data_IF_932722071525
#
_entry.id   IF_932722071525
#
_cell.length_a   1.000
_cell.length_b   1.000
_cell.length_c   1.000
_cell.angle_alpha   90.00
_cell.angle_beta   90.00
_cell.angle_gamma   90.00
#
_symmetry.space_group_name_H-M   'P 1'
#
loop_
_entity.id
_entity.type
_entity.pdbx_description
1 polymer ?
#
# COMPACT_ATOMS: atom_id res chain seq x y z
N UNK A 1 -20.93 -39.70 -21.01
CA UNK A 1 -22.01 -39.94 -20.38
C UNK A 1 -22.50 -39.07 -19.90
N UNK A 2 -23.41 -38.18 -21.12
CA UNK A 2 -24.88 -38.33 -21.23
C UNK A 2 -25.40 -37.55 -20.15
N UNK A 3 -26.13 -36.16 -21.30
CA UNK A 3 -27.23 -36.21 -21.38
C UNK A 3 -27.66 -35.00 -19.95
N UNK A 4 -28.76 -34.19 -20.58
CA UNK A 4 -29.11 -33.20 -21.51
C UNK A 4 -29.77 -31.88 -21.84
N UNK A 5 -30.01 -30.87 -22.43
CA UNK A 5 -30.75 -30.53 -23.11
C UNK A 5 -32.08 -30.30 -22.38
N UNK A 6 -32.71 -28.98 -22.39
CA UNK A 6 -33.83 -28.84 -23.09
C UNK A 6 -34.69 -27.17 -23.40
N UNK A 7 -34.16 -26.87 -24.56
CA UNK A 7 -35.09 -25.69 -25.21
C UNK A 7 -36.51 -25.88 -25.10
N UNK A 8 -36.94 -24.84 -24.67
CA UNK A 8 -38.50 -24.59 -25.13
C UNK A 8 -39.01 -23.14 -25.19
N UNK A 9 -39.06 -23.11 -26.61
CA UNK A 9 -39.83 -22.00 -27.75
C UNK A 9 -41.21 -22.10 -27.53
N UNK A 10 -42.04 -20.77 -27.64
CA UNK A 10 -42.77 -20.33 -28.70
C UNK A 10 -44.34 -20.32 -27.88
N UNK A 11 -44.71 -19.19 -28.41
CA UNK A 11 -45.97 -18.74 -29.46
C UNK A 11 -46.93 -17.55 -29.46
N UNK A 12 -46.81 -16.63 -29.59
CA UNK A 12 -47.31 -16.06 -31.02
C UNK A 12 -48.90 -16.09 -30.70
N UNK A 13 -49.86 -15.16 -31.26
CA UNK A 13 -51.01 -15.12 -30.89
C UNK A 13 -51.65 -13.48 -31.93
N UNK A 14 -51.19 -13.16 -32.32
CA UNK A 14 -51.95 -11.74 -33.07
C UNK A 14 -53.87 -12.49 -33.28
N UNK A 15 -54.80 -11.29 -33.28
CA UNK A 15 -56.23 -11.68 -34.13
C UNK A 15 -56.67 -10.36 -33.92
N UNK A 16 -56.94 -9.66 -35.32
CA UNK A 16 -57.67 -8.40 -35.54
C UNK A 16 -58.87 -9.25 -35.95
N UNK A 17 -59.99 -7.72 -35.49
CA UNK A 17 -61.01 -7.68 -36.64
C UNK A 17 -61.80 -6.61 -36.02
N UNK A 18 -62.15 -5.17 -37.13
CA UNK A 18 -63.12 -5.38 -38.00
C UNK A 18 -64.10 -4.37 -37.24
N UNK A 19 -64.37 -2.79 -37.76
CA UNK A 19 -65.15 -1.89 -37.32
C UNK A 19 -67.01 -2.67 -38.33
N UNK A 20 -67.79 -1.68 -38.76
CA UNK A 20 -67.62 -0.29 -38.57
C UNK A 20 -69.35 0.43 -38.41
N UNK A 21 -69.42 1.63 -38.42
CA UNK A 21 -71.35 1.87 -38.29
C UNK A 21 -71.20 3.39 -38.02
N UNK A 22 -71.89 3.94 -39.27
CA UNK A 22 -72.11 5.37 -39.17
C UNK A 22 -73.20 5.39 -38.81
N UNK A 23 -73.40 6.87 -38.44
CA UNK A 23 -75.17 7.72 -39.24
C UNK A 23 -74.74 8.82 -38.26
N UNK A 24 -74.97 10.32 -39.02
CA UNK A 24 -75.32 11.48 -39.38
C UNK A 24 -76.78 11.81 -38.57
N UNK A 25 -76.63 13.16 -38.23
CA UNK A 25 -77.59 14.07 -38.92
C UNK A 25 -77.59 15.22 -37.51
N UNK A 26 -77.46 16.13 -38.35
CA UNK A 26 -78.01 17.65 -38.33
C UNK A 26 -78.54 18.71 -37.14
N UNK A 27 -78.17 20.04 -36.56
CA UNK A 27 -78.99 20.87 -36.57
C UNK A 27 -78.96 21.95 -35.68
N UNK A 28 -78.41 22.65 -35.31
CA UNK A 28 -78.98 24.03 -34.48
C UNK A 28 -77.83 24.64 -33.84
N UNK A 29 -77.91 26.03 -35.02
CA UNK A 29 -77.43 27.36 -34.31
C UNK A 29 -77.58 27.65 -32.91
N UNK A 30 -76.74 28.23 -32.45
CA UNK A 30 -76.66 29.48 -31.63
C UNK A 30 -75.41 30.14 -30.76
N UNK A 31 -74.78 31.39 -31.19
CA UNK A 31 -74.22 32.16 -30.41
C UNK A 31 -74.24 32.12 -29.41
N UNK A 32 -73.34 31.97 -28.64
CA UNK A 32 -72.66 32.60 -27.33
C UNK A 32 -71.17 32.61 -26.97
N UNK A 33 -71.22 33.64 -27.47
CA UNK A 33 -69.76 33.96 -26.94
C UNK A 33 -69.50 33.84 -25.45
N UNK A 34 -68.33 32.84 -24.96
CA UNK A 34 -68.08 32.58 -23.58
C UNK A 34 -66.30 33.28 -23.39
N UNK A 35 -66.10 33.87 -22.88
CA UNK A 35 -64.46 34.17 -22.67
C UNK A 35 -63.95 32.95 -22.40
N UNK A 36 -62.51 33.29 -22.46
CA UNK A 36 -61.42 31.97 -23.14
C UNK A 36 -60.95 31.92 -21.18
N UNK A 37 -61.50 30.83 -20.63
CA UNK A 37 -60.42 30.50 -19.13
C UNK A 37 -59.64 29.28 -19.43
N UNK A 38 -59.26 29.36 -20.81
CA UNK A 38 -58.01 28.15 -20.86
C UNK A 38 -56.71 28.30 -20.95
N UNK A 39 -56.41 30.03 -20.70
CA UNK A 39 -55.26 30.69 -20.58
C UNK A 39 -54.19 30.89 -19.37
N UNK A 40 -55.35 30.52 -18.32
CA UNK A 40 -54.53 30.70 -17.01
C UNK A 40 -54.08 29.25 -16.56
N UNK A 41 -54.49 28.27 -16.89
CA UNK A 41 -54.23 27.09 -16.50
C UNK A 41 -52.70 26.22 -17.33
N UNK A 42 -52.57 27.11 -18.39
CA UNK A 42 -51.18 26.63 -18.84
C UNK A 42 -50.26 27.60 -18.57
N UNK A 43 -50.23 28.63 -18.26
CA UNK A 43 -49.24 29.22 -17.33
C UNK A 43 -48.89 28.44 -15.94
N UNK A 44 -49.92 28.33 -15.05
CA UNK A 44 -49.82 27.42 -13.79
C UNK A 44 -48.81 26.16 -14.12
N UNK A 45 -49.26 25.18 -15.44
CA UNK A 45 -48.44 24.31 -15.32
C UNK A 45 -47.30 24.14 -15.58
N UNK A 46 -47.09 25.51 -16.60
CA UNK A 46 -45.48 25.71 -17.01
C UNK A 46 -44.37 26.27 -15.92
N UNK A 47 -45.20 26.85 -14.87
CA UNK A 47 -44.30 27.44 -13.55
C UNK A 47 -44.11 26.07 -12.80
N UNK A 48 -44.66 25.44 -12.68
CA UNK A 48 -44.67 23.88 -11.96
C UNK A 48 -43.93 23.35 -12.35
N UNK A 49 -43.43 23.34 -13.40
CA UNK A 49 -42.61 22.02 -14.17
C UNK A 49 -40.98 22.91 -14.39
N UNK A 50 -40.94 24.44 -14.44
CA UNK A 50 -39.90 24.98 -14.10
C UNK A 50 -39.30 24.73 -13.08
N UNK A 51 -39.77 25.26 -11.80
CA UNK A 51 -39.65 24.74 -10.26
C UNK A 51 -38.81 23.45 -9.81
N UNK A 52 -39.52 22.51 -10.61
CA UNK A 52 -39.69 21.10 -10.70
C UNK A 52 -37.79 20.42 -10.69
N UNK A 53 -37.86 20.96 -12.36
CA UNK A 53 -36.09 21.15 -12.73
C UNK A 53 -35.05 21.50 -12.02
N UNK A 54 -35.23 22.74 -11.30
CA UNK A 54 -34.37 23.61 -11.01
C UNK A 54 -34.22 23.01 -9.55
N UNK A 55 -34.71 22.65 -8.31
CA UNK A 55 -34.96 21.39 -7.67
C UNK A 55 -34.41 19.99 -7.93
N UNK A 56 -34.24 19.81 -8.86
CA UNK A 56 -33.54 18.44 -9.12
C UNK A 56 -32.07 18.36 -9.95
N UNK A 57 -32.15 19.68 -10.49
CA UNK A 57 -30.46 19.75 -10.84
C UNK A 57 -29.13 20.31 -9.59
N UNK A 58 -30.74 21.28 -8.69
CA UNK A 58 -29.86 21.45 -7.29
C UNK A 58 -29.49 20.10 -6.33
N UNK A 59 -30.32 19.20 -6.39
CA UNK A 59 -30.32 17.64 -5.98
C UNK A 59 -28.94 16.90 -6.19
N UNK A 60 -28.66 17.21 -7.47
CA UNK A 60 -27.77 16.40 -8.75
C UNK A 60 -26.71 16.99 -7.98
N UNK A 61 -26.72 18.72 -7.88
CA UNK A 61 -25.35 19.11 -7.95
C UNK A 61 -24.96 18.97 -6.47
N UNK A 62 -25.88 18.91 -5.19
CA UNK A 62 -25.47 18.40 -3.75
C UNK A 62 -24.98 17.37 -3.67
N UNK A 63 -25.76 16.03 -4.27
CA UNK A 63 -25.56 14.86 -4.21
C UNK A 63 -23.49 14.35 -4.87
N UNK A 64 -23.41 15.22 -5.91
CA UNK A 64 -22.16 15.18 -6.70
C UNK A 64 -20.74 15.85 -5.53
N UNK A 65 -21.41 16.78 -5.19
CA UNK A 65 -20.65 17.85 -4.27
C UNK A 65 -20.40 16.84 -2.71
N UNK A 66 -21.54 16.68 -2.60
CA UNK A 66 -21.25 15.61 -1.03
C UNK A 66 -20.31 14.23 -1.80
N UNK A 67 -20.50 13.69 -2.60
CA UNK A 67 -19.59 12.41 -2.75
C UNK A 67 -18.61 12.61 -2.94
N UNK A 68 -17.66 14.05 -3.97
CA UNK A 68 -16.64 14.30 -4.10
C UNK A 68 -16.04 14.49 -2.59
N UNK A 69 -16.76 15.24 -1.90
CA UNK A 69 -16.00 15.46 -0.53
C UNK A 69 -16.38 14.33 0.59
N UNK A 70 -16.77 13.39 0.18
CA UNK A 70 -16.59 11.99 0.97
C UNK A 70 -15.39 11.38 0.49
N UNK A 71 -15.18 11.28 -1.28
CA UNK A 71 -14.40 10.54 -1.63
C UNK A 71 -12.61 11.43 -1.39
N UNK A 72 -12.73 12.85 -1.15
CA UNK A 72 -11.63 13.52 -0.77
C UNK A 72 -11.19 12.90 0.80
N UNK A 73 -12.75 13.29 1.36
CA UNK A 73 -12.36 12.44 2.79
C UNK A 73 -11.65 11.11 3.32
N UNK A 74 -12.36 10.55 2.39
CA UNK A 74 -11.83 9.07 2.34
C UNK A 74 -10.24 8.93 1.96
N UNK A 75 -9.73 9.64 0.95
CA UNK A 75 -8.50 9.86 0.73
C UNK A 75 -7.39 10.03 1.27
N UNK A 76 -7.83 10.94 2.12
CA UNK A 76 -6.69 11.89 3.17
C UNK A 76 -6.95 10.94 4.45
N UNK A 77 -7.80 9.97 4.77
CA UNK A 77 -8.05 9.24 5.86
C UNK A 77 -6.97 7.75 5.43
N UNK A 78 -6.94 7.51 4.44
CA UNK A 78 -6.49 6.37 3.83
C UNK A 78 -4.76 6.53 3.46
N UNK A 79 -4.97 8.02 3.27
CA UNK A 79 -3.47 8.63 2.94
C UNK A 79 -2.50 8.71 4.53
N UNK A 80 -3.44 9.52 5.78
CA UNK A 80 -2.88 9.27 7.13
C UNK A 80 -2.81 8.36 7.49
N UNK A 81 -3.86 7.52 7.66
CA UNK A 81 -4.25 6.13 8.35
C UNK A 81 -3.04 4.67 7.86
N UNK A 82 -3.71 4.55 6.70
CA UNK A 82 -3.69 2.92 6.59
C UNK A 82 -2.07 3.21 5.79
N UNK A 83 -1.61 4.00 4.72
CA UNK A 83 -0.41 4.08 4.34
C UNK A 83 0.45 3.90 4.88
N UNK A 84 0.94 4.97 6.31
CA UNK A 84 1.46 4.40 7.04
C UNK A 84 1.76 3.49 7.91
N UNK A 85 0.51 2.64 8.58
CA UNK A 85 0.90 1.00 9.07
C UNK A 85 1.51 0.34 8.09
N UNK A 86 1.05 0.49 6.77
CA UNK A 86 0.87 -0.47 5.79
C UNK A 86 2.72 -0.27 5.60
N UNK A 87 3.11 0.77 5.71
CA UNK A 87 4.72 0.81 5.29
C UNK A 87 5.22 0.35 6.17
N UNK A 88 4.96 0.49 7.98
CA UNK A 88 5.73 0.30 9.19
C UNK A 88 5.77 -1.13 8.73
N UNK A 89 4.60 -1.69 8.64
CA UNK A 89 4.04 -3.21 8.08
C UNK A 89 5.47 -4.02 7.68
N UNK A 90 5.48 -3.27 6.56
CA UNK A 90 6.42 -3.68 5.24
C UNK A 90 8.09 -3.48 5.63
N UNK A 91 8.68 -2.34 6.46
CA UNK A 91 9.78 -1.68 6.98
C UNK A 91 10.01 -3.00 8.18
N UNK A 92 9.27 -3.23 8.57
CA UNK A 92 9.43 -4.21 9.93
C UNK A 92 10.11 -5.63 9.30
N UNK A 93 9.37 -6.07 8.23
CA UNK A 93 10.04 -7.15 7.72
C UNK A 93 11.02 -7.16 7.22
N UNK A 94 11.26 -6.14 6.21
CA UNK A 94 12.74 -5.54 5.47
C UNK A 94 13.67 -5.33 6.12
N UNK A 95 13.60 -4.47 7.07
CA UNK A 95 14.09 -4.20 8.29
C UNK A 95 14.99 -5.32 9.46
N UNK A 96 13.97 -5.99 9.43
CA UNK A 96 14.89 -6.98 10.58
C UNK A 96 15.49 -8.10 9.67
N UNK A 97 15.14 -8.06 8.41
CA UNK A 97 15.89 -9.18 7.52
C UNK A 97 17.30 -8.52 7.14
N UNK A 98 16.84 -7.06 6.64
CA UNK A 98 18.48 -6.56 6.57
C UNK A 98 19.45 -6.60 7.96
N UNK A 99 18.51 -6.31 9.21
CA UNK A 99 19.14 -6.20 10.39
C UNK A 99 20.25 -7.41 10.57
N UNK A 100 19.58 -8.84 10.20
CA UNK A 100 20.50 -9.81 10.28
C UNK A 100 21.42 -10.18 9.31
N UNK A 101 20.96 -9.88 7.98
CA UNK A 101 22.22 -10.19 7.11
C UNK A 101 23.27 -8.90 7.28
N UNK A 102 22.76 -7.76 7.67
CA UNK A 102 23.78 -6.63 8.05
C UNK A 102 24.58 -7.49 9.17
N UNK A 103 24.28 -7.51 9.84
CA UNK A 103 25.30 -8.29 11.01
C UNK A 103 26.22 -9.32 10.71
N UNK A 104 25.91 -10.01 10.10
CA UNK A 104 26.64 -11.46 9.64
C UNK A 104 27.86 -10.50 8.65
N UNK A 105 26.79 -9.88 7.67
CA UNK A 105 27.82 -9.18 6.91
C UNK A 105 29.39 -8.60 7.68
N UNK A 106 28.64 -7.63 8.47
CA UNK A 106 29.31 -6.60 8.87
C UNK A 106 30.28 -7.44 9.78
N UNK A 107 30.39 -8.39 10.51
CA UNK A 107 31.08 -9.02 11.28
C UNK A 107 31.59 -10.43 11.24
N UNK A 108 31.85 -10.36 9.87
CA UNK A 108 32.08 -11.59 8.99
C UNK A 108 33.54 -11.06 8.04
N UNK A 109 34.53 -11.40 8.65
CA UNK A 109 35.76 -11.21 7.85
C UNK A 109 36.85 -12.54 7.46
N UNK A 110 37.31 -12.97 6.30
CA UNK A 110 38.22 -13.85 5.69
C UNK A 110 39.64 -13.08 5.73
N UNK A 111 40.93 -13.64 5.91
CA UNK A 111 41.88 -13.39 5.59
C UNK A 111 42.44 -13.53 4.21
N UNK A 112 41.93 -14.61 3.17
CA UNK A 112 41.26 -14.48 2.17
C UNK A 112 41.12 -13.51 1.20
N UNK A 113 39.90 -12.75 1.70
CA UNK A 113 38.99 -11.77 0.92
C UNK A 113 38.77 -10.41 1.64
N UNK A 114 40.42 -9.90 2.50
CA UNK A 114 40.32 -8.71 3.12
C UNK A 114 40.15 -7.46 2.79
N UNK A 115 40.53 -7.32 2.01
CA UNK A 115 40.13 -5.74 1.05
C UNK A 115 38.54 -5.54 0.77
N UNK A 116 38.13 -6.94 0.21
CA UNK A 116 36.85 -7.26 -0.41
C UNK A 116 35.90 -7.13 0.87
N UNK A 117 35.91 -7.54 2.15
CA UNK A 117 34.94 -8.03 3.27
C UNK A 117 34.86 -6.44 3.75
N UNK A 118 36.61 -6.06 4.24
CA UNK A 118 36.40 -4.71 4.92
C UNK A 118 35.70 -3.53 3.81
N UNK A 119 35.83 -3.56 2.23
CA UNK A 119 35.02 -2.50 1.48
C UNK A 119 33.48 -2.66 1.36
N UNK A 120 32.82 -4.03 1.77
CA UNK A 120 31.58 -4.65 2.07
C UNK A 120 30.94 -4.13 3.26
N UNK A 121 31.42 -4.45 4.61
CA UNK A 121 31.04 -3.79 6.29
C UNK A 121 30.88 -2.41 5.90
N UNK A 122 32.08 -1.80 5.17
CA UNK A 122 31.76 0.20 5.10
C UNK A 122 30.81 0.49 4.43
N UNK A 123 30.18 -0.61 3.04
CA UNK A 123 29.27 -0.18 2.73
C UNK A 123 27.89 -0.66 2.92
N UNK A 124 27.80 -0.87 4.49
CA UNK A 124 26.82 -1.79 5.02
C UNK A 124 26.47 -1.24 6.17
N UNK A 125 26.93 0.51 6.54
CA UNK A 125 27.16 1.03 7.78
C UNK A 125 27.02 2.79 7.28
N UNK A 126 26.04 2.92 8.20
CA UNK A 126 25.82 4.77 8.17
C UNK A 126 26.01 5.81 9.29
N UNK A 127 26.24 6.27 9.27
CA UNK A 127 25.87 7.99 10.06
C UNK A 127 27.07 7.85 10.92
N UNK A 128 27.25 8.00 12.10
CA UNK A 128 28.36 8.29 13.20
C UNK A 128 28.61 7.42 13.80
N UNK A 129 27.50 5.98 13.55
CA UNK A 129 28.23 4.50 13.43
C UNK A 129 29.15 4.03 12.39
N UNK A 130 28.70 4.51 11.19
CA UNK A 130 29.69 4.36 10.10
C UNK A 130 31.14 4.85 10.40
N UNK A 131 31.07 6.03 10.50
CA UNK A 131 32.74 6.51 11.03
C UNK A 131 33.79 6.09 11.99
N UNK A 132 32.93 5.58 13.17
CA UNK A 132 33.30 5.09 14.67
C UNK A 132 33.83 3.50 14.07
N UNK A 133 32.91 3.45 13.17
CA UNK A 133 33.34 1.62 12.43
C UNK A 133 34.41 1.47 11.63
N UNK A 134 34.61 2.39 10.84
CA UNK A 134 35.59 2.50 10.07
C UNK A 134 36.84 2.66 10.41
N UNK A 135 37.33 3.33 11.58
CA UNK A 135 38.63 3.13 12.45
C UNK A 135 38.75 1.85 13.08
N UNK A 136 37.25 1.24 13.69
CA UNK A 136 37.80 -0.02 14.30
C UNK A 136 38.00 -0.90 13.28
N UNK A 137 37.90 -0.76 11.72
CA UNK A 137 37.94 -1.94 10.51
C UNK A 137 39.74 -1.56 10.16
N UNK A 138 40.05 0.05 10.40
CA UNK A 138 41.31 -0.10 10.01
C UNK A 138 42.41 -0.47 11.52
N UNK A 139 42.04 -0.20 12.27
CA UNK A 139 42.87 -0.13 13.83
C UNK A 139 42.90 -1.78 14.08
N UNK A 140 41.67 -2.52 13.68
CA UNK A 140 42.21 -3.74 14.50
C UNK A 140 41.40 -4.90 14.00
N UNK A 141 40.51 -4.91 12.90
CA UNK A 141 39.83 -5.64 11.92
C UNK A 141 41.02 -6.04 10.87
N UNK A 142 41.94 -5.05 10.13
CA UNK A 142 42.90 -4.86 9.32
C UNK A 142 44.27 -6.19 9.45
N UNK A 143 44.89 -5.41 10.96
CA UNK A 143 46.04 -6.33 11.51
C UNK A 143 45.43 -7.40 12.06
N UNK A 144 44.39 -7.63 12.41
CA UNK A 144 44.04 -9.16 12.73
C UNK A 144 43.56 -10.39 11.52
N UNK A 145 43.09 -9.64 10.44
CA UNK A 145 43.31 -10.29 9.13
C UNK A 145 44.60 -10.64 8.39
N UNK A 146 45.52 -9.52 8.81
CA UNK A 146 47.25 -10.02 8.24
C UNK A 146 47.76 -10.64 9.44
N UNK A 147 47.44 -11.03 10.32
CA UNK A 147 47.72 -12.09 11.20
C UNK A 147 47.27 -13.61 11.56
N UNK A 148 45.97 -13.74 9.79
CA UNK A 148 45.76 -14.69 9.33
C UNK A 148 44.08 -15.45 10.48
N UNK A 149 43.84 -14.33 11.12
CA UNK A 149 42.49 -14.22 12.62
C UNK A 149 41.55 -13.61 11.23
N UNK A 150 40.06 -14.75 11.03
CA UNK A 150 38.98 -14.84 10.93
C UNK A 150 38.38 -14.88 11.44
N UNK A 151 36.43 -14.13 11.24
CA UNK A 151 35.69 -14.40 12.21
C UNK A 151 34.58 -14.43 11.30
N UNK A 152 33.75 -15.19 11.34
CA UNK A 152 32.49 -15.84 10.75
C UNK A 152 31.20 -15.99 12.07
N UNK A 153 30.48 -14.84 11.24
CA UNK A 153 29.09 -14.35 12.15
C UNK A 153 27.81 -14.78 11.50
N UNK A 154 26.87 -15.24 12.31
CA UNK A 154 25.73 -16.45 12.45
C UNK A 154 24.54 -15.88 13.40
N UNK A 155 23.59 -15.39 12.62
CA UNK A 155 22.35 -14.53 13.70
C UNK A 155 21.35 -16.00 13.83
N UNK A 156 21.38 -16.42 14.91
CA UNK A 156 20.76 -17.69 15.21
C UNK A 156 19.09 -17.40 15.63
N UNK A 157 19.10 -16.23 16.26
CA UNK A 157 17.05 -15.36 16.30
C UNK A 157 17.41 -14.26 16.54
N UNK A 158 16.43 -13.60 15.96
CA UNK A 158 15.92 -12.03 15.95
C UNK A 158 14.49 -11.93 16.28
N UNK A 159 14.43 -10.61 16.73
CA UNK A 159 13.15 -10.04 17.47
C UNK A 159 13.21 -8.47 17.35
N UNK A 160 12.28 -7.90 16.10
CA UNK A 160 11.96 -6.27 16.36
C UNK A 160 11.84 -5.70 17.40
N UNK A 161 12.91 -4.90 18.10
CA UNK A 161 11.93 -4.27 18.99
C UNK A 161 11.24 -3.06 19.08
N UNK A 162 11.32 -2.27 18.10
CA UNK A 162 10.75 -1.09 17.50
C UNK A 162 10.66 -0.98 16.02
N UNK A 163 9.98 -0.18 15.37
CA UNK A 163 9.77 -0.29 13.36
C UNK A 163 8.98 1.16 13.27
N UNK A 164 9.99 1.64 12.62
CA UNK A 164 8.70 2.64 11.45
C UNK A 164 9.47 2.68 10.08
N UNK A 165 9.04 3.27 9.37
CA UNK A 165 8.63 3.48 8.16
C UNK A 165 10.41 3.51 7.38
N UNK A 166 11.19 3.71 8.02
CA UNK A 166 12.60 3.89 7.44
C UNK A 166 13.72 3.71 8.42
N UNK A 167 13.37 3.11 9.50
CA UNK A 167 14.02 2.92 10.87
C UNK A 167 13.28 1.62 11.54
N UNK A 168 14.34 0.22 11.68
CA UNK A 168 14.05 -0.67 12.82
C UNK A 168 15.29 -1.00 13.35
N UNK A 169 14.91 -1.03 14.95
CA UNK A 169 15.48 -1.37 15.93
C UNK A 169 15.63 -2.81 16.04
N UNK A 170 16.39 -4.16 16.28
CA UNK A 170 15.86 -5.08 16.59
C UNK A 170 16.81 -5.96 17.47
N UNK A 171 16.53 -6.80 18.39
CA UNK A 171 17.32 -7.92 18.95
C UNK A 171 18.28 -8.95 18.19
N UNK A 172 18.86 -9.15 18.52
CA UNK A 172 19.79 -10.53 17.59
C UNK A 172 20.84 -11.31 18.44
N UNK A 173 20.59 -12.70 18.28
CA UNK A 173 21.07 -13.38 19.01
C UNK A 173 22.14 -14.20 17.99
N UNK A 174 23.41 -14.32 17.94
CA UNK A 174 24.46 -14.92 17.61
C UNK A 174 25.22 -15.45 18.00
N UNK A 175 25.64 -16.83 16.94
CA UNK A 175 27.19 -17.13 17.18
C UNK A 175 28.23 -16.55 16.80
N UNK A 176 29.47 -16.32 17.31
CA UNK A 176 30.67 -15.97 16.47
C UNK A 176 31.71 -16.88 16.48
N UNK A 177 32.47 -17.26 15.56
CA UNK A 177 33.61 -18.04 15.27
C UNK A 177 34.45 -17.58 14.72
N UNK A 178 35.79 -17.44 15.62
CA UNK A 178 37.29 -16.73 15.30
C UNK A 178 38.05 -18.33 15.14
N UNK A 179 38.54 -18.33 13.85
CA UNK A 179 39.50 -18.98 13.19
C UNK A 179 40.83 -18.06 12.91
N UNK A 180 42.06 -18.65 13.55
CA UNK A 180 43.63 -18.63 12.85
C UNK A 180 43.98 -19.56 12.39
N UNK A 181 44.59 -19.31 11.16
CA UNK A 181 45.49 -20.02 10.41
C UNK A 181 46.34 -21.11 11.17
N UNK A 182 46.38 -22.37 11.21
CA UNK A 182 46.86 -23.17 12.43
C UNK A 182 46.29 -23.39 14.12
N UNK A 183 45.26 -22.80 14.10
CA UNK A 183 44.91 -23.27 15.23
C UNK A 183 43.42 -23.56 15.59
N UNK A 184 42.77 -23.97 16.68
CA UNK A 184 41.54 -24.69 16.62
C UNK A 184 40.30 -23.21 16.60
N UNK A 185 39.08 -23.56 15.58
CA UNK A 185 38.60 -22.60 16.13
C UNK A 185 37.83 -22.19 17.40
N UNK A 186 37.72 -20.93 17.71
CA UNK A 186 37.08 -20.68 18.91
C UNK A 186 35.24 -19.84 18.84
N UNK A 187 34.42 -20.86 19.38
CA UNK A 187 33.12 -20.00 18.99
C UNK A 187 32.29 -19.31 20.41
N UNK A 188 32.17 -18.26 20.51
CA UNK A 188 31.22 -17.56 21.18
C UNK A 188 30.12 -16.85 21.23
N UNK A 189 29.26 -16.56 21.85
CA UNK A 189 27.59 -16.66 22.01
C UNK A 189 27.53 -15.43 21.89
N UNK A 190 26.98 -14.03 21.47
CA UNK A 190 26.76 -12.89 21.53
C UNK A 190 25.24 -12.69 21.36
N UNK A 191 24.71 -11.76 22.13
CA UNK A 191 23.70 -10.61 21.70
C UNK A 191 24.26 -9.27 21.11
N UNK A 192 22.94 -8.39 21.02
CA UNK A 192 23.27 -7.59 20.24
C UNK A 192 21.75 -6.83 19.71
N UNK A 193 21.62 -5.33 20.18
CA UNK A 193 20.76 -4.51 19.91
C UNK A 193 21.36 -3.55 18.47
N UNK A 194 20.64 -4.46 17.65
CA UNK A 194 20.78 -2.95 16.12
C UNK A 194 19.77 -2.35 15.55
N UNK A 195 20.13 -1.14 15.21
CA UNK A 195 19.27 -0.71 14.20
C UNK A 195 20.10 -0.18 13.13
N UNK A 196 18.97 -0.29 11.90
CA UNK A 196 18.79 -0.23 11.13
C UNK A 196 18.07 1.12 10.40
N UNK A 197 18.54 1.69 9.21
CA UNK A 197 17.99 2.77 9.01
C UNK A 197 17.78 2.86 7.07
N UNK A 198 16.85 3.36 6.72
CA UNK A 198 16.73 3.07 4.97
C UNK A 198 17.62 4.17 4.57
N UNK A 199 18.70 4.37 3.90
CA UNK A 199 19.02 5.33 3.18
C UNK A 199 19.05 5.10 1.96
N UNK A 200 18.75 6.10 0.73
CA UNK A 200 18.61 6.03 -0.60
C UNK A 200 18.13 4.56 -1.09
N UNK A 201 17.15 4.43 -0.18
CA UNK A 201 16.51 2.71 -0.98
C UNK A 201 16.56 1.81 -0.28
N UNK A 202 18.14 1.99 0.34
CA UNK A 202 18.79 0.38 1.24
C UNK A 202 18.93 0.95 2.24
N UNK A 203 18.57 -0.30 3.66
CA UNK A 203 18.60 -0.44 4.41
C UNK A 203 20.38 -0.97 5.37
N UNK A 204 20.63 0.13 5.71
CA UNK A 204 22.27 -0.01 6.26
C UNK A 204 22.23 0.43 8.26
N UNK A 205 22.99 -0.37 8.47
CA UNK A 205 23.27 -0.71 10.08
C UNK A 205 23.88 0.91 10.28
N UNK A 206 23.15 1.25 11.01
CA UNK A 206 23.38 2.73 11.96
C UNK A 206 23.41 3.33 13.17
N UNK A 207 23.60 1.74 13.86
CA UNK A 207 23.90 1.23 15.31
C UNK A 207 24.12 -0.17 15.33
N UNK A 208 25.28 -0.25 17.00
CA UNK A 208 25.25 -1.59 16.81
C UNK A 208 25.74 -1.47 18.82
N UNK A 209 24.83 -2.56 19.29
CA UNK A 209 25.00 -2.31 20.78
C UNK A 209 25.40 -3.69 21.16
N UNK A 210 26.53 -4.53 21.47
CA UNK A 210 26.76 -5.34 22.56
C UNK A 210 26.42 -5.47 23.82
N UNK A 211 25.83 -6.57 24.39
CA UNK A 211 25.80 -6.72 25.64
C UNK A 211 26.24 -7.82 25.95
#
# INVERSE_FOLDING_TARGET
MTHDDETGTVRAGAVAVTGPGRTADAGGDTTATRPARGTRLRAALGAARRGLSRRRRTLLWTTTVASVLLLVAAAVLYAAVVRPAQQTGQARVDGLAAARTGVEQVLSYQPASKDADVARARGLVTGDFGRQFGSVLDSVVRPALDRGVGTRTVVTRAGVVSADADRVTALLYFTQEAARTGEPPRTTAGRAEVTVQRVDGRWLVSDLRNF
#
